data_IF_062892773130
#
_entry.id   IF_062892773130
#
_cell.length_a   1.000
_cell.length_b   1.000
_cell.length_c   1.000
_cell.angle_alpha   90.00
_cell.angle_beta   90.00
_cell.angle_gamma   90.00
#
_symmetry.space_group_name_H-M   'P 1'
#
loop_
_entity.id
_entity.type
_entity.pdbx_description
1 polymer ?
#
# COMPACT_ATOMS: atom_id res chain seq x y z
N UNK A 1 5.42 63.97 -50.64
CA UNK A 1 4.37 63.59 -50.26
C UNK A 1 4.87 62.38 -49.47
N UNK A 2 5.31 61.48 -48.85
CA UNK A 2 6.10 60.64 -48.55
C UNK A 2 5.14 59.66 -47.38
N UNK A 3 4.01 58.51 -48.20
CA UNK A 3 3.52 57.41 -47.57
C UNK A 3 3.95 56.63 -46.47
N UNK A 4 3.81 56.76 -45.70
CA UNK A 4 4.42 55.74 -44.73
C UNK A 4 3.00 54.46 -44.33
N UNK A 5 3.91 52.93 -44.27
CA UNK A 5 3.20 51.63 -44.82
C UNK A 5 3.64 51.15 -43.59
N UNK A 6 2.48 51.43 -42.43
CA UNK A 6 2.63 50.47 -40.79
C UNK A 6 2.15 49.25 -41.25
N UNK A 7 3.56 48.65 -41.31
CA UNK A 7 3.23 46.67 -40.98
C UNK A 7 2.87 46.30 -40.15
N UNK A 8 1.89 45.74 -39.19
CA UNK A 8 1.11 45.31 -38.18
C UNK A 8 1.83 43.84 -38.50
N UNK A 9 3.20 43.06 -37.58
CA UNK A 9 2.93 42.06 -37.24
C UNK A 9 1.81 41.53 -35.93
N UNK A 10 0.85 40.17 -36.82
CA UNK A 10 0.38 39.69 -35.73
C UNK A 10 0.80 38.89 -35.34
N UNK A 11 1.25 38.27 -34.12
CA UNK A 11 2.23 37.54 -33.32
C UNK A 11 1.08 36.24 -33.09
N UNK A 12 1.12 35.39 -33.30
CA UNK A 12 -0.02 34.32 -33.19
C UNK A 12 0.93 32.94 -32.41
N UNK A 13 0.38 33.67 -31.29
CA UNK A 13 0.55 32.78 -30.16
C UNK A 13 0.06 31.56 -30.33
N UNK A 14 0.79 30.34 -30.84
CA UNK A 14 0.68 28.97 -30.84
C UNK A 14 0.05 28.42 -29.14
N UNK A 15 -0.81 28.57 -28.83
CA UNK A 15 -0.58 27.45 -27.42
C UNK A 15 -0.97 26.47 -27.86
N UNK A 16 0.32 25.56 -27.70
CA UNK A 16 0.57 24.15 -27.77
C UNK A 16 -0.45 23.65 -26.73
N UNK A 17 -1.41 23.37 -26.67
CA UNK A 17 -2.35 22.25 -25.72
C UNK A 17 -1.31 20.93 -26.14
N UNK A 18 -1.12 20.85 -24.38
CA UNK A 18 -0.83 19.07 -23.90
C UNK A 18 -1.58 18.32 -24.47
N UNK A 19 -0.98 17.72 -25.57
CA UNK A 19 -1.74 16.52 -26.46
C UNK A 19 -2.40 15.48 -24.85
N UNK A 20 -3.42 15.25 -24.58
CA UNK A 20 -4.21 14.23 -23.59
C UNK A 20 -3.11 12.94 -23.99
N UNK A 21 -2.99 12.54 -22.47
CA UNK A 21 -2.26 11.13 -22.63
C UNK A 21 -3.53 9.76 -23.39
N UNK A 22 -3.20 9.53 -24.22
CA UNK A 22 -3.59 8.14 -24.38
C UNK A 22 -3.23 7.32 -24.59
N UNK A 23 -3.89 5.51 -24.95
CA UNK A 23 -3.39 4.51 -25.21
C UNK A 23 -3.59 3.48 -24.02
N UNK A 24 -2.86 2.74 -23.88
CA UNK A 24 -2.83 1.34 -22.67
C UNK A 24 -1.86 1.72 -21.71
N UNK A 25 -2.22 1.60 -20.73
CA UNK A 25 -1.14 1.52 -19.66
C UNK A 25 -1.66 -0.02 -18.71
N UNK A 26 -0.71 -0.02 -18.61
CA UNK A 26 -0.24 -1.41 -17.89
C UNK A 26 -0.16 -1.47 -16.29
N UNK A 27 -0.76 -1.89 -15.68
CA UNK A 27 -0.32 -1.76 -14.00
C UNK A 27 -0.24 -3.16 -12.82
N UNK A 28 0.55 -3.10 -12.51
CA UNK A 28 0.61 -4.24 -11.49
C UNK A 28 0.79 -3.83 -10.29
N UNK A 29 -0.32 -4.49 -9.50
CA UNK A 29 -0.84 -3.86 -8.02
C UNK A 29 -0.97 -5.25 -7.24
N UNK A 30 -0.61 -4.88 -6.10
CA UNK A 30 -1.09 -5.37 -4.76
C UNK A 30 -2.20 -5.24 -3.92
N UNK A 31 -3.02 -4.11 -4.71
CA UNK A 31 -4.43 -4.37 -4.09
C UNK A 31 -5.35 -5.24 -4.11
N UNK A 32 -6.73 -5.36 -3.08
CA UNK A 32 -7.45 -6.64 -3.59
C UNK A 32 -7.81 -5.80 -4.87
N UNK A 33 -9.20 -6.87 -5.62
CA UNK A 33 -9.21 -7.01 -6.56
C UNK A 33 -10.32 -6.02 -6.86
N UNK A 34 -11.07 -5.55 -5.84
CA UNK A 34 -12.32 -4.89 -5.59
C UNK A 34 -11.96 -3.27 -5.72
N UNK A 35 -10.61 -3.18 -4.76
CA UNK A 35 -10.17 -1.21 -4.82
C UNK A 35 -9.33 -1.16 -6.25
N UNK A 36 -8.47 -2.31 -6.67
CA UNK A 36 -8.13 -2.21 -7.95
C UNK A 36 -8.64 -1.49 -8.75
N UNK A 37 -9.93 -2.12 -9.13
CA UNK A 37 -11.25 -1.85 -10.09
C UNK A 37 -11.89 -0.37 -9.61
N UNK A 38 -11.88 0.22 -8.68
CA UNK A 38 -12.26 1.20 -8.25
C UNK A 38 -11.42 2.40 -8.41
N UNK A 39 -9.90 2.49 -8.10
CA UNK A 39 -8.86 3.17 -8.64
C UNK A 39 -8.67 3.03 -9.90
N UNK A 40 -8.73 2.07 -10.96
CA UNK A 40 -9.07 1.79 -12.40
C UNK A 40 -10.43 2.69 -13.07
N UNK A 41 -10.90 2.11 -12.69
CA UNK A 41 -12.47 2.89 -13.22
C UNK A 41 -12.61 4.78 -13.10
N UNK A 42 -12.09 5.36 -11.68
CA UNK A 42 -11.98 6.22 -11.33
C UNK A 42 -11.31 7.11 -12.14
N UNK A 43 -10.00 6.60 -12.27
CA UNK A 43 -9.10 7.15 -13.13
C UNK A 43 -9.27 7.33 -14.56
N UNK A 44 -10.20 5.98 -15.04
CA UNK A 44 -10.65 5.91 -16.26
C UNK A 44 -11.59 6.91 -16.83
N UNK A 45 -12.68 7.21 -16.03
CA UNK A 45 -13.46 8.46 -15.98
C UNK A 45 -13.10 10.10 -16.09
N UNK A 46 -11.57 10.08 -15.58
CA UNK A 46 -10.71 11.08 -15.69
C UNK A 46 -10.15 11.38 -16.90
N UNK A 47 -9.74 10.40 -17.68
CA UNK A 47 -8.94 9.98 -18.26
C UNK A 47 -9.37 9.16 -19.89
N UNK A 48 -10.68 9.56 -20.35
CA UNK A 48 -11.01 8.99 -21.18
C UNK A 48 -10.55 8.29 -22.29
N UNK A 49 -9.29 9.17 -22.66
CA UNK A 49 -8.21 8.40 -23.97
C UNK A 49 -7.59 7.18 -23.34
N UNK A 50 -7.07 7.14 -21.92
CA UNK A 50 -6.37 5.84 -21.54
C UNK A 50 -6.99 4.34 -20.93
N UNK A 51 -6.80 3.55 -21.33
CA UNK A 51 -6.96 1.82 -21.10
C UNK A 51 -6.72 1.59 -19.81
N UNK A 52 -6.89 1.48 -19.14
CA UNK A 52 -6.05 0.27 -17.78
C UNK A 52 -6.10 -1.12 -17.92
N UNK A 53 -5.32 -2.20 -18.24
CA UNK A 53 -5.14 -3.19 -18.07
C UNK A 53 -4.26 -3.36 -16.47
N UNK A 54 -4.88 -4.36 -16.06
CA UNK A 54 -4.08 -4.62 -14.49
C UNK A 54 -3.77 -5.91 -14.50
N UNK A 55 -3.05 -6.28 -13.43
CA UNK A 55 -2.61 -7.92 -12.73
C UNK A 55 -2.37 -7.71 -11.49
N UNK A 56 -3.21 -8.62 -10.84
CA UNK A 56 -3.31 -8.49 -8.80
C UNK A 56 -2.67 -9.82 -8.70
N UNK A 57 -1.63 -9.37 -7.52
CA UNK A 57 -1.20 -10.61 -7.09
C UNK A 57 -0.86 -10.06 -5.11
N UNK A 58 -0.22 -10.83 -4.60
CA UNK A 58 0.40 -10.54 -3.39
C UNK A 58 2.11 -9.65 -3.76
N UNK A 59 2.71 -8.77 -2.78
CA UNK A 59 4.05 -8.24 -3.88
C UNK A 59 4.99 -9.38 -3.82
N UNK A 60 5.12 -10.08 -3.37
CA UNK A 60 6.37 -10.78 -3.42
C UNK A 60 6.21 -11.98 -4.97
N UNK A 61 4.78 -11.99 -5.16
CA UNK A 61 4.02 -12.98 -6.50
C UNK A 61 4.59 -11.87 -7.45
N UNK A 62 3.74 -10.68 -7.47
CA UNK A 62 3.90 -9.38 -8.69
C UNK A 62 5.40 -9.42 -9.00
N UNK A 63 6.26 -9.31 -7.58
CA UNK A 63 7.68 -9.10 -7.88
C UNK A 63 8.46 -10.23 -8.63
N UNK A 64 7.79 -11.64 -8.24
CA UNK A 64 8.86 -12.78 -8.79
C UNK A 64 8.56 -12.86 -10.22
N UNK A 65 6.76 -12.34 -10.99
CA UNK A 65 6.76 -12.02 -12.24
C UNK A 65 7.49 -10.98 -13.15
N UNK A 66 7.59 -10.02 -12.22
CA UNK A 66 7.96 -8.54 -13.22
C UNK A 66 9.49 -8.92 -13.22
N UNK A 67 10.34 -9.83 -11.99
CA UNK A 67 12.05 -10.25 -12.17
C UNK A 67 11.82 -11.12 -13.57
N UNK A 68 11.18 -11.72 -13.74
CA UNK A 68 11.03 -12.86 -14.78
C UNK A 68 10.49 -12.40 -15.82
N UNK A 69 9.61 -11.74 -16.26
CA UNK A 69 9.52 -10.67 -16.77
C UNK A 69 10.73 -10.14 -17.46
N UNK A 70 11.70 -9.40 -16.89
CA UNK A 70 12.68 -8.16 -16.83
C UNK A 70 14.16 -9.40 -17.33
N UNK A 71 13.95 -10.52 -16.66
CA UNK A 71 14.94 -11.46 -17.71
C UNK A 71 14.78 -12.40 -18.44
N UNK A 72 13.68 -12.37 -19.05
CA UNK A 72 13.01 -12.69 -20.40
C UNK A 72 13.40 -11.72 -21.19
N UNK A 73 13.74 -10.64 -20.87
CA UNK A 73 13.61 -9.32 -21.69
C UNK A 73 12.39 -8.31 -22.49
N UNK A 74 11.43 -8.49 -21.60
CA UNK A 74 9.77 -9.15 -22.21
C UNK A 74 9.16 -8.22 -21.28
N UNK A 75 9.22 -7.30 -20.46
CA UNK A 75 8.51 -6.33 -18.78
C UNK A 75 7.05 -5.89 -19.79
N UNK A 76 6.07 -6.02 -19.13
CA UNK A 76 5.08 -5.99 -19.45
C UNK A 76 4.28 -4.57 -18.68
N UNK A 77 4.60 -4.50 -17.17
CA UNK A 77 3.94 -3.42 -16.65
C UNK A 77 4.43 -2.35 -16.92
N UNK A 78 4.03 -1.20 -16.97
CA UNK A 78 3.97 0.22 -16.92
C UNK A 78 4.32 1.02 -15.45
N UNK A 79 3.27 0.87 -14.69
CA UNK A 79 2.94 1.29 -13.30
C UNK A 79 3.28 -0.09 -12.72
N UNK A 80 3.76 0.03 -10.81
CA UNK A 80 3.76 -0.91 -9.90
C UNK A 80 2.63 0.18 -8.90
N UNK A 81 1.75 -0.59 -8.11
CA UNK A 81 1.35 0.10 -7.23
C UNK A 81 1.20 -1.06 -6.21
N UNK A 82 1.96 -0.91 -5.20
CA UNK A 82 1.79 -2.07 -4.55
C UNK A 82 3.01 -1.79 -3.18
N UNK A 83 2.51 -3.01 -1.72
CA UNK A 83 2.42 -2.67 -0.73
C UNK A 83 3.54 -1.60 0.30
N UNK A 84 4.46 -1.68 -0.15
CA UNK A 84 5.93 -1.61 0.34
C UNK A 84 6.94 -0.66 0.01
N UNK A 85 7.42 0.20 0.37
CA UNK A 85 8.56 1.14 0.41
C UNK A 85 9.65 0.37 0.09
N UNK A 86 10.05 -0.82 0.96
CA UNK A 86 11.07 -1.54 0.79
C UNK A 86 11.56 -1.93 -0.25
N UNK A 87 10.46 -2.83 -0.94
CA UNK A 87 10.52 -3.17 -2.55
C UNK A 87 11.02 -2.30 -3.64
N UNK A 88 10.68 -0.57 -3.58
CA UNK A 88 10.55 0.06 -4.04
C UNK A 88 12.19 0.48 -3.91
N UNK A 89 12.14 0.93 -2.74
CA UNK A 89 14.13 0.66 -2.52
C UNK A 89 14.97 0.11 -3.57
N UNK A 90 14.64 -1.43 -3.14
CA UNK A 90 14.81 -1.89 -4.01
C UNK A 90 15.51 -2.26 -5.54
N UNK A 91 13.89 -1.78 -6.06
CA UNK A 91 14.12 -1.78 -7.38
C UNK A 91 14.81 -0.02 -8.25
N UNK A 92 14.35 0.88 -7.13
CA UNK A 92 15.39 1.47 -7.15
C UNK A 92 16.32 1.68 -7.46
N UNK A 93 17.31 0.73 -6.03
CA UNK A 93 18.88 0.13 -6.31
C UNK A 93 18.61 -0.49 -7.76
N UNK A 94 17.90 -1.30 -8.31
CA UNK A 94 18.70 -2.01 -9.39
C UNK A 94 18.55 -1.06 -10.96
N UNK A 95 18.13 0.29 -10.53
CA UNK A 95 17.76 1.13 -11.38
C UNK A 95 16.18 0.52 -12.64
N UNK A 96 15.35 0.22 -12.06
CA UNK A 96 13.91 -0.23 -12.65
C UNK A 96 13.19 0.89 -12.66
N UNK A 97 13.15 1.53 -11.54
CA UNK A 97 12.60 2.87 -11.65
C UNK A 97 12.50 4.78 -12.00
N UNK A 98 11.58 4.73 -12.89
CA UNK A 98 11.63 6.30 -13.68
C UNK A 98 12.10 7.10 -12.78
N UNK A 99 12.31 7.98 -12.82
CA UNK A 99 12.16 9.15 -11.81
C UNK A 99 10.93 10.18 -12.94
N UNK A 100 10.36 10.84 -12.04
CA UNK A 100 9.39 11.67 -12.65
C UNK A 100 9.24 12.96 -11.56
N UNK A 101 10.42 14.31 -12.11
CA UNK A 101 10.07 15.28 -10.99
C UNK A 101 9.43 15.94 -10.98
N UNK A 102 8.32 16.40 -11.87
CA UNK A 102 7.20 17.06 -12.44
C UNK A 102 5.89 16.75 -11.52
N UNK A 103 6.14 15.27 -11.18
CA UNK A 103 5.25 14.64 -10.26
C UNK A 103 4.24 15.90 -9.12
N UNK A 104 2.68 16.25 -9.28
CA UNK A 104 2.15 17.06 -8.67
C UNK A 104 2.30 16.82 -7.06
N UNK A 105 3.12 16.75 -6.31
CA UNK A 105 3.51 16.27 -4.86
C UNK A 105 3.03 17.62 -3.77
N UNK A 106 2.66 18.41 -3.95
CA UNK A 106 2.16 19.87 -3.99
C UNK A 106 0.69 18.86 -2.47
N UNK A 107 0.73 19.35 -1.29
CA UNK A 107 -0.03 18.93 -0.12
C UNK A 107 0.11 17.10 0.23
N UNK A 108 1.15 16.89 -0.34
CA UNK A 108 1.54 15.48 0.47
C UNK A 108 3.29 15.95 1.19
N UNK A 109 2.80 15.36 2.37
CA UNK A 109 4.57 15.50 3.86
C UNK A 109 5.70 15.00 2.71
N UNK A 110 7.13 15.34 2.92
CA UNK A 110 8.20 14.92 2.05
C UNK A 110 8.61 13.89 2.26
N UNK A 111 8.27 13.31 3.87
CA UNK A 111 8.36 11.78 3.97
C UNK A 111 7.52 11.28 3.72
N UNK A 112 7.01 11.15 2.39
CA UNK A 112 5.51 10.65 1.59
C UNK A 112 6.26 10.26 0.14
N UNK A 113 7.36 10.72 -0.47
CA UNK A 113 7.66 10.25 -1.47
C UNK A 113 9.12 10.07 -1.65
N UNK A 114 10.12 9.57 -2.68
CA UNK A 114 11.38 9.37 -2.75
C UNK A 114 12.06 10.74 -3.04
N UNK A 115 12.85 11.14 -2.41
CA UNK A 115 13.79 12.33 -2.45
C UNK A 115 13.89 12.63 -4.04
N UNK A 116 14.26 11.05 -4.60
CA UNK A 116 14.69 11.45 -6.16
C UNK A 116 13.80 10.90 -7.28
N UNK A 117 12.62 11.40 -6.77
CA UNK A 117 10.68 11.45 -7.58
C UNK A 117 10.62 9.80 -7.91
N UNK A 118 11.36 8.62 -7.52
CA UNK A 118 11.23 7.66 -7.79
C UNK A 118 9.64 6.60 -8.10
N UNK A 119 9.67 6.82 -6.95
CA UNK A 119 7.94 6.07 -6.08
C UNK A 119 7.50 7.66 -5.08
N UNK A 120 6.11 6.95 -4.89
CA UNK A 120 5.31 8.54 -3.97
C UNK A 120 4.29 7.18 -3.70
N UNK A 121 4.30 7.65 -2.53
CA UNK A 121 2.93 7.11 -1.29
C UNK A 121 1.57 7.32 -1.78
N UNK A 122 0.32 7.05 -1.84
CA UNK A 122 -0.63 7.09 -2.10
C UNK A 122 -1.69 6.80 -0.89
N UNK A 123 -1.50 6.31 0.33
CA UNK A 123 -2.30 6.42 0.94
C UNK A 123 -1.35 5.61 2.55
N UNK A 124 -1.77 5.68 3.09
CA UNK A 124 -1.37 5.08 4.54
C UNK A 124 -2.01 3.57 5.15
N UNK A 125 -1.89 2.59 4.89
CA UNK A 125 -2.24 1.75 5.62
C UNK A 125 -1.59 1.31 7.26
N UNK A 126 -2.52 0.91 7.79
CA UNK A 126 -1.64 0.51 9.35
C UNK A 126 -2.48 -1.23 9.42
N UNK A 127 -1.40 -1.55 9.98
CA UNK A 127 -1.61 -2.86 10.18
C UNK A 127 -2.03 -3.09 12.39
N UNK A 128 -2.92 -3.81 12.59
CA UNK A 128 -3.83 -3.69 14.07
C UNK A 128 -3.94 -5.05 14.27
N UNK A 129 -5.27 -4.71 15.48
CA UNK A 129 -5.74 -5.92 15.96
C UNK A 129 -6.90 -6.23 15.65
N UNK A 130 -7.82 -7.14 15.03
CA UNK A 130 -8.97 -7.25 14.32
C UNK A 130 -9.25 -8.64 15.43
N UNK A 131 -10.63 -7.99 16.21
CA UNK A 131 -11.17 -9.10 16.71
C UNK A 131 -12.67 -9.49 16.81
N UNK A 132 -13.12 -11.13 16.74
CA UNK A 132 -14.51 -11.14 16.82
C UNK A 132 -15.18 -10.77 17.52
N UNK A 133 -16.76 -9.99 17.76
CA UNK A 133 -17.18 -9.41 18.66
C UNK A 133 -17.62 -10.70 19.83
N UNK A 134 -17.47 -11.68 19.86
CA UNK A 134 -17.88 -12.94 20.24
C UNK A 134 -16.66 -13.44 21.25
N UNK A 135 -15.90 -12.67 21.07
CA UNK A 135 -13.96 -12.41 21.84
C UNK A 135 -14.21 -12.85 22.94
N UNK A 136 -13.28 -13.66 23.81
CA UNK A 136 -13.21 -13.76 25.37
C UNK A 136 -13.24 -12.26 25.96
N UNK A 137 -12.16 -11.67 25.51
CA UNK A 137 -12.14 -10.33 25.93
C UNK A 137 -11.93 -8.91 24.40
N UNK A 138 -11.83 -8.03 24.65
CA UNK A 138 -11.32 -6.52 23.83
C UNK A 138 -9.92 -6.33 23.59
N UNK A 139 -9.02 -6.70 23.00
CA UNK A 139 -7.58 -6.54 23.03
C UNK A 139 -7.44 -4.68 22.96
N UNK A 140 -6.28 -4.85 23.76
CA UNK A 140 -5.77 -3.15 23.77
C UNK A 140 -4.47 -2.72 23.20
N UNK A 141 -3.69 -4.42 23.28
CA UNK A 141 -1.86 -4.57 23.01
C UNK A 141 -1.71 -5.63 22.50
N UNK A 142 -0.47 -5.43 22.04
CA UNK A 142 0.08 -6.38 21.39
C UNK A 142 -0.05 -8.12 22.10
N UNK A 143 1.05 -7.42 23.21
CA UNK A 143 0.48 -8.27 24.62
C UNK A 143 -0.51 -9.09 24.67
N UNK A 144 -1.87 -8.62 24.85
CA UNK A 144 -3.15 -9.29 24.73
C UNK A 144 -3.41 -10.65 23.72
N UNK A 145 -2.58 -11.13 22.92
CA UNK A 145 -2.26 -11.68 21.80
C UNK A 145 -1.58 -12.88 22.49
N UNK A 146 -1.32 -12.71 23.69
CA UNK A 146 -0.26 -13.68 24.50
C UNK A 146 -0.81 -14.31 25.39
N UNK A 147 -2.16 -13.72 25.95
CA UNK A 147 -2.74 -14.32 26.64
C UNK A 147 -3.26 -15.68 26.53
N UNK A 148 -3.57 -16.43 27.65
CA UNK A 148 -3.72 -17.97 27.44
C UNK A 148 -5.43 -18.12 26.76
N UNK A 149 -6.51 -17.34 26.83
CA UNK A 149 -8.18 -17.19 26.74
C UNK A 149 -8.00 -16.95 25.19
N UNK A 150 -6.29 -16.30 24.23
CA UNK A 150 -6.73 -16.15 22.66
C UNK A 150 -5.93 -17.41 22.46
N UNK A 151 -5.79 -18.52 23.10
CA UNK A 151 -4.68 -19.66 22.85
C UNK A 151 -5.67 -20.41 21.86
N UNK A 152 -4.85 -20.46 20.35
CA UNK A 152 -5.38 -21.61 19.09
C UNK A 152 -6.19 -20.10 18.57
N UNK A 153 -6.43 -19.10 19.07
CA UNK A 153 -7.72 -18.16 18.62
C UNK A 153 -7.04 -17.10 17.54
N UNK A 154 -6.26 -16.88 17.51
CA UNK A 154 -5.17 -15.98 16.28
C UNK A 154 -5.06 -16.33 14.61
N UNK A 155 -5.02 -15.86 14.05
CA UNK A 155 -4.71 -15.70 12.30
C UNK A 155 -4.09 -14.48 12.31
N UNK A 156 -3.01 -14.38 11.39
CA UNK A 156 -1.97 -13.23 11.00
C UNK A 156 -2.14 -13.23 9.35
N UNK A 157 -1.72 -12.54 8.87
CA UNK A 157 -1.06 -12.95 7.17
C UNK A 157 0.02 -13.44 7.11
N UNK A 158 0.71 -13.74 6.47
CA UNK A 158 2.35 -14.42 6.41
C UNK A 158 2.87 -13.35 5.55
N UNK A 159 4.48 -13.34 5.73
CA UNK A 159 5.25 -11.80 5.39
C UNK A 159 5.78 -13.45 3.74
N UNK A 160 5.45 -14.23 3.32
CA UNK A 160 5.63 -14.64 2.56
C UNK A 160 4.80 -14.91 1.55
N UNK A 161 3.64 -14.17 1.56
CA UNK A 161 2.60 -13.81 0.93
C UNK A 161 1.70 -12.27 0.78
N UNK A 162 2.41 -11.69 2.13
CA UNK A 162 1.82 -10.04 2.12
C UNK A 162 2.94 -8.90 2.28
N UNK A 163 3.16 -8.33 1.30
CA UNK A 163 4.31 -7.13 1.86
C UNK A 163 3.97 -6.18 2.55
N UNK A 164 2.42 -5.94 3.42
CA UNK A 164 2.48 -5.36 4.71
C UNK A 164 2.35 -6.28 5.91
N UNK A 165 2.61 -7.80 5.41
CA UNK A 165 2.79 -8.35 6.47
C UNK A 165 4.42 -8.47 7.18
N UNK A 166 5.15 -8.10 5.95
CA UNK A 166 6.43 -8.32 6.29
C UNK A 166 6.80 -7.16 6.75
N UNK A 167 6.48 -6.11 6.86
CA UNK A 167 6.70 -4.66 7.39
C UNK A 167 6.25 -4.23 8.32
N UNK A 168 4.93 -5.50 8.81
CA UNK A 168 4.51 -5.75 10.19
C UNK A 168 5.52 -6.41 10.80
N UNK A 169 6.26 -7.82 10.37
CA UNK A 169 6.63 -7.95 11.42
C UNK A 169 8.06 -7.51 11.21
N UNK A 170 9.37 -6.81 10.58
CA UNK A 170 10.08 -6.08 11.16
C UNK A 170 9.92 -4.98 12.10
N UNK A 171 8.59 -4.00 11.79
CA UNK A 171 8.20 -3.34 12.59
C UNK A 171 7.91 -3.61 14.20
N UNK A 172 7.28 -4.81 14.11
CA UNK A 172 7.23 -5.55 15.31
C UNK A 172 8.40 -6.12 16.59
N UNK A 173 9.42 -6.58 15.68
CA UNK A 173 10.64 -7.11 15.56
C UNK A 173 11.73 -5.95 16.14
N UNK A 174 11.54 -5.05 15.61
CA UNK A 174 12.01 -4.04 15.67
C UNK A 174 11.79 -3.01 16.98
N UNK A 175 10.47 -2.76 17.45
CA UNK A 175 9.92 -1.99 18.44
C UNK A 175 9.58 -2.66 19.44
N UNK A 176 9.05 -4.03 19.76
CA UNK A 176 8.83 -4.82 21.23
C UNK A 176 9.97 -5.14 21.52
N UNK A 177 10.41 -5.04 22.80
CA UNK A 177 11.02 -5.52 23.68
C UNK A 177 11.70 -6.51 23.62
N UNK A 178 10.96 -7.78 23.31
CA UNK A 178 11.05 -9.19 22.71
C UNK A 178 11.53 -9.33 21.84
N UNK A 179 11.18 -8.51 21.47
CA UNK A 179 11.68 -8.78 19.46
C UNK A 179 11.11 -10.04 18.46
N UNK A 180 11.83 -10.82 18.64
CA UNK A 180 11.31 -12.40 18.09
C UNK A 180 10.58 -12.81 18.55
N UNK A 181 11.41 -12.97 19.43
CA UNK A 181 10.56 -14.13 20.50
C UNK A 181 9.12 -13.78 21.18
N UNK A 182 8.36 -12.51 20.96
CA UNK A 182 7.13 -12.00 20.48
C UNK A 182 6.40 -13.57 19.29
N UNK A 183 6.86 -13.20 18.38
CA UNK A 183 6.28 -14.26 17.03
C UNK A 183 6.56 -15.81 17.97
N UNK A 184 7.54 -15.90 18.92
CA UNK A 184 7.74 -17.48 19.40
C UNK A 184 6.86 -17.45 20.29
N UNK A 185 6.77 -16.65 20.90
CA UNK A 185 5.17 -16.38 22.02
C UNK A 185 3.79 -16.50 21.56
N UNK A 186 3.73 -16.23 20.07
CA UNK A 186 2.67 -16.42 19.10
C UNK A 186 2.16 -17.58 19.08
N UNK A 187 3.65 -18.43 18.15
CA UNK A 187 3.32 -19.24 17.67
C UNK A 187 3.01 -20.45 19.22
N UNK A 188 3.73 -21.02 19.54
CA UNK A 188 3.62 -21.46 21.26
C UNK A 188 2.27 -21.36 21.95
N UNK A 189 1.19 -19.81 21.43
CA UNK A 189 0.38 -19.58 21.66
C UNK A 189 -1.22 -20.11 20.68
N UNK A 190 -0.25 -20.83 19.83
CA UNK A 190 -1.31 -21.47 18.38
C UNK A 190 -1.77 -20.52 17.58
N UNK A 191 -0.66 -19.41 17.32
CA UNK A 191 -1.39 -18.64 16.32
C UNK A 191 -1.15 -19.38 15.00
N UNK A 192 -1.92 -19.08 13.79
CA UNK A 192 -1.99 -19.11 12.47
C UNK A 192 -1.61 -18.41 11.80
N UNK A 193 -0.05 -18.36 11.05
CA UNK A 193 0.62 -17.89 10.33
C UNK A 193 -0.56 -18.02 9.23
N UNK A 194 -0.80 -17.83 7.46
CA UNK A 194 -1.18 -18.66 6.02
C UNK A 194 -1.88 -16.85 6.03
N UNK A 195 -2.10 -17.29 3.98
CA UNK A 195 -1.99 -16.49 3.04
C UNK A 195 -2.26 -14.89 3.42
N UNK A 196 -3.19 -14.46 2.81
CA UNK A 196 -3.32 -12.99 3.26
C UNK A 196 -4.12 -12.18 4.12
N UNK A 197 -4.20 -10.63 4.22
CA UNK A 197 -5.09 -10.55 4.78
C UNK A 197 -6.76 -10.66 5.11
N UNK A 198 -6.84 -11.23 3.47
CA UNK A 198 -8.17 -11.89 3.22
C UNK A 198 -8.15 -12.87 3.72
N UNK A 199 -7.50 -13.61 4.25
CA UNK A 199 -8.06 -15.01 5.00
C UNK A 199 -7.96 -14.79 6.61
N UNK A 200 -7.02 -13.66 6.87
CA UNK A 200 -7.01 -13.70 8.40
C UNK A 200 -8.87 -12.41 8.28
N UNK A 201 -9.44 -12.26 7.74
CA UNK A 201 -10.25 -11.27 8.02
C UNK A 201 -11.44 -12.65 7.86
N UNK A 202 -11.15 -13.18 6.91
CA UNK A 202 -12.59 -14.25 6.35
C UNK A 202 -12.91 -15.16 7.45
N UNK A 203 -11.51 -15.83 8.25
CA UNK A 203 -11.19 -16.60 9.48
C UNK A 203 -11.80 -15.79 10.91
N UNK A 204 -11.55 -14.45 10.54
CA UNK A 204 -12.18 -13.70 12.26
C UNK A 204 -13.81 -13.62 11.78
N UNK A 205 -13.58 -13.33 11.07
CA UNK A 205 -15.34 -12.69 10.99
C UNK A 205 -16.32 -14.06 10.51
N UNK A 206 -15.89 -15.33 9.98
CA UNK A 206 -16.39 -16.50 10.20
C UNK A 206 -16.33 -17.05 11.54
N UNK A 207 -15.70 -16.59 12.42
CA UNK A 207 -15.38 -16.76 13.96
C UNK A 207 -14.57 -18.43 13.94
N UNK A 208 -13.98 -18.72 13.07
CA UNK A 208 -12.95 -19.83 13.15
C UNK A 208 -11.67 -19.25 13.84
N UNK A 209 -11.28 -18.15 13.51
CA UNK A 209 -10.59 -17.57 14.67
C UNK A 209 -11.28 -15.94 15.59
N UNK A 210 -10.90 -15.60 16.93
CA UNK A 210 -11.53 -14.31 17.28
C UNK A 210 -10.51 -13.86 17.50
N UNK A 211 -9.37 -13.62 16.90
CA UNK A 211 -8.18 -12.72 17.08
C UNK A 211 -7.31 -12.90 15.70
N UNK A 212 -7.28 -11.28 14.99
CA UNK A 212 -5.98 -11.42 14.54
C UNK A 212 -5.05 -10.32 13.51
N UNK A 213 -4.11 -10.24 13.45
CA UNK A 213 -3.39 -9.09 12.88
C UNK A 213 -3.84 -8.60 11.15
N UNK A 214 -3.83 -7.27 10.93
CA UNK A 214 -4.53 -7.54 9.82
C UNK A 214 -4.93 -6.09 9.76
N UNK A 215 -4.39 -5.35 8.19
CA UNK A 215 -4.77 -4.21 8.06
C UNK A 215 -5.92 -3.33 8.55
N UNK A 216 -6.12 -2.37 8.63
CA UNK A 216 -7.40 -1.78 9.00
C UNK A 216 -8.36 -1.61 8.37
N UNK A 217 -8.13 -0.89 7.17
CA UNK A 217 -9.78 -0.83 6.20
C UNK A 217 -10.43 -2.35 6.46
N UNK A 218 -10.19 -3.37 6.11
CA UNK A 218 -10.21 -4.45 5.87
C UNK A 218 -11.34 -4.77 7.27
N UNK A 219 -11.12 -5.03 8.26
CA UNK A 219 -12.41 -4.59 9.23
C UNK A 219 -13.34 -3.95 9.44
N UNK A 220 -12.85 -2.48 9.71
CA UNK A 220 -13.43 -1.18 9.83
C UNK A 220 -14.76 -1.06 8.72
N UNK A 221 -14.15 -1.75 7.27
CA UNK A 221 -15.52 -1.50 6.67
C UNK A 221 -16.30 -2.85 6.36
N UNK A 222 -15.99 -4.01 7.45
CA UNK A 222 -16.87 -5.05 7.55
C UNK A 222 -17.43 -4.88 8.89
N UNK A 223 -17.01 -4.13 9.75
CA UNK A 223 -17.86 -3.60 10.86
C UNK A 223 -19.20 -2.75 10.61
N UNK A 224 -18.62 -1.64 9.44
CA UNK A 224 -20.10 -0.95 8.70
C UNK A 224 -20.45 -1.76 7.96
N UNK A 225 -20.52 -2.68 7.56
CA UNK A 225 -21.91 -3.82 7.16
C UNK A 225 -21.85 -4.55 7.77
N UNK A 226 -21.77 -4.58 8.76
CA UNK A 226 -22.87 -5.35 10.22
C UNK A 226 -22.00 -6.73 10.27
N UNK A 227 -20.31 -6.82 9.99
CA UNK A 227 -19.81 -8.53 10.41
C UNK A 227 -19.80 -8.00 11.78
N UNK A 228 -19.85 -9.14 12.48
CA UNK A 228 -19.55 -9.42 13.61
C UNK A 228 -17.92 -9.19 14.34
N UNK A 229 -17.15 -7.94 13.85
CA UNK A 229 -15.67 -7.40 13.99
C UNK A 229 -15.50 -6.07 14.12
N UNK A 230 -14.84 -6.00 15.35
CA UNK A 230 -14.46 -4.73 15.66
C UNK A 230 -12.37 -4.55 15.40
N UNK A 231 -11.92 -3.68 15.73
CA UNK A 231 -10.60 -2.95 14.94
C UNK A 231 -9.80 -2.52 16.62
N UNK A 232 -8.69 -2.82 16.44
CA UNK A 232 -8.35 -2.06 17.40
C UNK A 232 -6.87 -1.82 16.91
N UNK A 233 -6.40 -0.54 17.47
CA UNK A 233 -5.07 0.10 17.10
C UNK A 233 -4.20 -0.12 18.57
N UNK A 234 -3.32 -0.92 18.70
CA UNK A 234 -2.67 -1.65 20.24
C UNK A 234 -2.18 0.16 20.66
N UNK A 235 -1.83 0.07 21.85
CA UNK A 235 -1.22 0.90 22.57
C UNK A 235 -0.04 1.49 22.10
N UNK A 236 1.05 -0.11 21.86
CA UNK A 236 2.48 -0.06 21.56
C UNK A 236 2.18 1.09 20.65
N UNK A 237 1.50 0.97 19.42
CA UNK A 237 1.16 1.75 18.03
C UNK A 237 1.19 0.42 17.35
N UNK A 238 0.85 1.28 15.95
CA UNK A 238 0.64 -0.16 14.92
C UNK A 238 2.30 -0.02 13.91
N UNK A 239 2.04 -1.18 12.73
CA UNK A 239 3.04 -0.84 11.90
C UNK A 239 2.30 0.04 10.27
N UNK A 240 2.52 0.65 9.58
CA UNK A 240 2.24 1.05 8.52
C UNK A 240 2.90 1.21 7.43
N UNK A 241 2.36 0.91 6.18
CA UNK A 241 2.47 1.13 4.70
C UNK A 241 1.59 1.87 4.08
N UNK A 242 2.95 2.52 2.95
CA UNK A 242 1.97 3.53 2.18
C UNK A 242 1.71 3.33 1.13
N UNK A 243 1.41 2.42 0.26
CA UNK A 243 0.89 1.59 -0.88
C UNK A 243 1.88 2.22 -2.02
N UNK A 244 3.07 2.46 -2.35
CA UNK A 244 4.08 3.35 -3.36
C UNK A 244 3.53 3.13 -4.51
N UNK A 245 3.14 3.97 -5.12
CA UNK A 245 3.49 4.32 -7.19
C UNK A 245 4.69 4.36 -7.56
N UNK A 246 5.16 3.53 -8.38
CA UNK A 246 6.56 4.05 -9.22
C UNK A 246 5.80 3.53 -10.90
N UNK A 247 6.70 4.74 -11.61
CA UNK A 247 6.81 4.29 -12.91
C UNK A 247 7.72 3.59 -13.42
N UNK A 248 7.67 2.27 -13.87
CA UNK A 248 9.29 1.42 -14.51
C UNK A 248 9.80 1.84 -15.24
N UNK A 249 11.56 2.05 -15.18
CA UNK A 249 12.15 2.61 -16.55
C UNK A 249 11.88 1.83 -17.64
N UNK A 250 11.28 0.90 -18.26
CA UNK A 250 10.79 -0.13 -19.07
C UNK A 250 9.30 0.39 -19.44
N UNK A 251 8.82 1.23 -18.97
CA UNK A 251 7.33 1.71 -19.53
C UNK A 251 7.09 2.33 -20.54
N UNK A 252 6.34 1.58 -21.32
CA UNK A 252 5.82 1.82 -22.61
C UNK A 252 5.02 3.03 -23.09
N UNK A 253 4.17 3.06 -22.08
CA UNK A 253 2.94 4.72 -22.17
C UNK A 253 3.94 5.63 -21.00
N UNK A 254 4.68 6.24 -20.91
CA UNK A 254 4.87 6.39 -19.93
C UNK A 254 3.86 8.21 -19.77
N UNK A 255 3.87 8.55 -20.58
CA UNK A 255 2.61 9.61 -19.86
C UNK A 255 1.52 9.41 -19.55
N UNK A 256 0.89 7.92 -20.40
CA UNK A 256 -0.20 7.50 -19.66
C UNK A 256 0.10 7.08 -18.11
N UNK A 257 1.33 6.34 -17.68
CA UNK A 257 1.54 6.29 -16.34
C UNK A 257 2.14 7.54 -15.58
N UNK A 258 2.78 8.58 -16.02
CA UNK A 258 2.52 10.35 -15.27
C UNK A 258 1.23 10.06 -14.69
N UNK A 259 0.87 10.07 -16.11
CA UNK A 259 -1.11 10.45 -15.60
C UNK A 259 -1.96 9.91 -14.28
N UNK A 260 -1.30 8.54 -14.45
CA UNK A 260 -1.97 8.32 -13.06
C UNK A 260 -1.20 8.24 -12.02
N UNK A 261 -0.11 8.24 -11.80
CA UNK A 261 0.77 8.82 -10.78
C UNK A 261 0.21 10.05 -10.25
N UNK A 262 -0.10 11.02 -10.99
CA UNK A 262 -0.98 12.84 -10.66
C UNK A 262 -1.90 12.25 -10.70
N UNK A 263 -2.96 11.60 -10.90
CA UNK A 263 -4.51 10.94 -10.12
C UNK A 263 -4.58 10.64 -8.91
N UNK A 264 -3.64 9.47 -8.71
CA UNK A 264 -3.29 8.71 -7.18
C UNK A 264 -3.04 10.31 -6.16
N UNK A 265 -1.98 11.16 -6.54
CA UNK A 265 -1.53 11.87 -5.53
C UNK A 265 -2.41 13.27 -6.01
N UNK A 266 -3.43 13.36 -6.45
CA UNK A 266 -4.46 14.81 -7.04
C UNK A 266 -5.40 14.21 -5.26
N UNK A 267 -5.86 15.33 -5.33
CA UNK A 267 -7.05 15.14 -4.39
C UNK A 267 -8.28 14.68 -4.68
N UNK A 268 -8.90 14.50 -6.19
CA UNK A 268 -10.12 13.58 -5.79
C UNK A 268 -9.74 11.86 -6.32
N UNK A 269 -8.32 11.87 -6.82
CA UNK A 269 -7.54 10.37 -6.04
C UNK A 269 -7.73 9.70 -4.89
N UNK A 270 -7.14 11.01 -3.97
CA UNK A 270 -7.21 10.52 -2.88
C UNK A 270 -8.42 10.95 -1.84
N UNK A 271 -9.74 10.82 -2.59
CA UNK A 271 -10.84 11.25 -1.90
C UNK A 271 -11.48 9.53 -2.57
N UNK A 272 -11.40 9.56 -3.88
CA UNK A 272 -11.29 8.03 -4.30
C UNK A 272 -10.84 6.88 -3.09
N UNK A 273 -9.49 6.95 -2.66
CA UNK A 273 -8.76 6.42 -1.82
C UNK A 273 -9.20 6.36 -0.14
N UNK A 274 -10.03 7.24 0.01
CA UNK A 274 -10.75 7.49 1.31
C UNK A 274 -12.04 7.09 1.21
N UNK A 275 -13.24 7.14 0.30
CA UNK A 275 -14.33 6.69 -0.14
C UNK A 275 -14.15 4.99 -0.26
N UNK A 276 -13.11 4.63 -0.29
CA UNK A 276 -12.76 3.04 -0.16
C UNK A 276 -12.04 2.55 1.36
N UNK A 277 -12.22 3.35 2.33
CA UNK A 277 -11.83 3.18 3.46
C UNK A 277 -10.18 3.59 3.77
N UNK A 278 -9.57 3.98 3.30
CA UNK A 278 -8.21 4.38 3.22
C UNK A 278 -7.66 5.59 4.24
N UNK A 279 -6.65 5.50 5.03
CA UNK A 279 -6.08 6.71 5.31
C UNK A 279 -5.56 7.57 4.16
N UNK A 280 -5.80 8.78 3.49
CA UNK A 280 -5.77 9.27 2.48
C UNK A 280 -4.39 9.82 3.09
N UNK A 281 -3.29 9.98 1.58
CA UNK A 281 -1.64 10.20 2.43
C UNK A 281 -1.82 12.19 2.20
N UNK A 282 -2.84 12.74 1.53
CA UNK A 282 -2.76 14.48 1.38
C UNK A 282 -3.61 14.39 2.64
N UNK A 283 -3.31 15.66 3.70
CA UNK A 283 -3.57 15.93 4.75
C UNK A 283 -5.05 16.83 4.85
N UNK A 284 -5.13 17.68 3.57
CA UNK A 284 -6.72 18.46 3.47
C UNK A 284 -7.50 17.07 2.63
N UNK A 285 -7.70 15.78 2.81
CA UNK A 285 -8.42 15.01 2.70
C UNK A 285 -8.69 14.17 3.98
N UNK A 286 -10.29 14.47 4.38
CA UNK A 286 -10.50 13.86 5.52
C UNK A 286 -10.62 12.32 5.58
N UNK A 287 -10.35 11.73 7.17
CA UNK A 287 -10.53 10.54 6.98
C UNK A 287 -11.67 10.32 6.78
N UNK A 288 -12.09 8.22 6.37
CA UNK A 288 -13.01 7.50 6.46
C UNK A 288 -13.81 7.75 7.55
N UNK A 289 -15.16 7.44 7.67
CA UNK A 289 -15.69 7.06 9.14
C UNK A 289 -14.88 5.17 9.57
N UNK A 290 -14.73 5.71 10.98
CA UNK A 290 -14.77 4.55 11.76
C UNK A 290 -12.83 4.68 12.34
N UNK A 291 -11.78 5.62 11.75
CA UNK A 291 -10.62 6.42 12.31
C UNK A 291 -11.19 6.62 13.10
N UNK A 292 -9.96 6.65 14.27
CA UNK A 292 -9.80 7.89 15.17
C UNK A 292 -9.28 9.28 14.07
N UNK A 293 -8.89 10.56 14.94
CA UNK A 293 -8.22 11.09 14.60
C UNK A 293 -6.83 10.83 14.33
N UNK A 294 -6.10 11.23 12.87
CA UNK A 294 -4.90 11.38 12.24
C UNK A 294 -4.08 11.45 13.73
N UNK A 295 -3.85 12.03 14.09
CA UNK A 295 -2.79 12.65 15.25
C UNK A 295 -2.59 11.83 16.54
N UNK A 296 -3.86 10.51 16.74
CA UNK A 296 -4.25 9.77 17.81
C UNK A 296 -3.35 8.42 16.86
N UNK A 297 -3.10 7.88 15.94
CA UNK A 297 -2.86 6.68 14.80
C UNK A 297 -1.22 6.63 15.66
N UNK A 298 -0.87 6.13 16.23
CA UNK A 298 0.91 5.94 17.23
C UNK A 298 1.43 4.80 16.32
N UNK A 299 2.01 5.55 15.09
CA UNK A 299 2.84 4.70 14.00
C UNK A 299 4.41 4.29 14.29
N UNK A 300 4.15 3.05 14.32
CA UNK A 300 5.85 2.71 14.91
C UNK A 300 6.40 2.90 13.94
N UNK A 301 8.00 3.13 13.51
CA UNK A 301 9.11 3.14 12.68
C UNK A 301 9.45 1.99 12.68
N UNK A 302 10.50 1.87 11.64
CA UNK A 302 11.19 0.62 11.25
C UNK A 302 12.36 1.03 10.19
N UNK A 303 13.69 0.16 10.00
CA UNK A 303 14.66 0.69 9.47
C UNK A 303 14.50 -0.13 7.65
N UNK A 304 13.84 0.83 6.88
CA UNK A 304 13.40 0.41 5.69
C UNK A 304 15.27 -0.20 5.10
N UNK A 305 16.14 0.20 5.27
CA UNK A 305 17.73 -0.06 4.75
C UNK A 305 17.51 -1.92 5.34
N UNK A 306 17.56 -1.48 6.32
CA UNK A 306 17.89 -2.88 6.77
C UNK A 306 16.79 -4.24 6.75
N UNK A 307 15.36 -3.57 6.46
CA UNK A 307 14.15 -4.58 5.82
C UNK A 307 15.02 -5.14 4.74
N UNK A 308 15.24 -4.08 3.85
CA UNK A 308 15.68 -4.78 2.60
C UNK A 308 17.02 -5.35 2.26
N UNK A 309 17.60 -5.25 3.16
CA UNK A 309 19.02 -6.02 3.33
C UNK A 309 18.98 -7.67 3.95
N UNK A 310 17.72 -7.81 4.73
CA UNK A 310 17.41 -8.68 5.39
C UNK A 310 16.11 -9.66 5.31
N UNK A 311 15.72 -9.11 3.88
CA UNK A 311 14.19 -9.53 3.52
C UNK A 311 14.14 -11.54 3.51
N UNK A 312 15.25 -11.28 2.56
CA UNK A 312 15.13 -13.48 2.94
C UNK A 312 14.96 -13.91 4.11
N UNK A 313 16.30 -13.10 4.97
CA UNK A 313 16.58 -13.74 6.36
C UNK A 313 15.52 -13.77 7.18
N UNK A 314 14.53 -12.64 7.07
CA UNK A 314 13.63 -12.68 7.93
C UNK A 314 12.58 -13.13 7.63
N UNK A 315 12.23 -13.58 6.56
CA UNK A 315 11.30 -14.70 5.78
C UNK A 315 11.21 -16.09 6.52
N UNK A 316 12.83 -16.36 6.09
CA UNK A 316 13.25 -17.69 6.80
C UNK A 316 12.84 -17.67 8.02
N UNK A 317 13.51 -16.69 8.96
CA UNK A 317 13.59 -16.51 10.62
C UNK A 317 11.89 -16.75 10.40
N UNK A 318 11.00 -16.14 10.19
CA UNK A 318 9.52 -16.54 10.51
C UNK A 318 8.73 -17.58 9.85
N UNK A 319 9.54 -18.07 9.50
CA UNK A 319 8.89 -19.58 8.99
C UNK A 319 9.33 -20.87 10.02
N UNK A 320 10.46 -20.51 10.61
CA UNK A 320 11.31 -20.78 11.11
C UNK A 320 10.60 -20.72 12.73
N UNK A 321 10.02 -19.70 13.22
CA UNK A 321 9.44 -19.30 14.67
C UNK A 321 8.09 -20.02 14.05
N UNK A 322 7.19 -19.53 13.30
CA UNK A 322 5.63 -20.32 13.40
C UNK A 322 5.97 -21.72 12.83
N UNK A 323 6.23 -22.41 12.77
CA UNK A 323 6.64 -23.90 12.75
C UNK A 323 7.03 -24.73 14.09
N UNK A 324 7.12 -23.52 15.22
CA UNK A 324 7.35 -24.48 16.36
C UNK A 324 5.80 -24.63 17.27
#
# INVERSE_FOLDING_TARGET
MRQIVLAALLLASTVAGAAAADGTLVLYTSQPNTDAQQTVDAFMAKNPGIKVDWVRDGTPKILAKLHAEIEAGQPQADVLLIADVVTMEGLKKEGRLLAYPEAKVDGLDAALYDKDKTYFSTKLITTGIVYNTKAPFVPTSWEDLKKPEAKGLIAMPSPLTSGAAMIHTVTLTGSLPEGWDYYGALAKNGAQASGGNGDVLKAVSGGDKLFGMIVDYMPIREKAKGAPVDFVFPKEGVSAVTEPVAILSTAKNQEAAKAFVDFLLSKDGQEVAAKMGYIPARADVALPAGYPDRASIKVLGYDAAAALANDAQNKEKFSAVMSQ
#
